data_IF_252124882731
#
_entry.id   IF_252124882731
#
_cell.length_a   1.000
_cell.length_b   1.000
_cell.length_c   1.000
_cell.angle_alpha   90.00
_cell.angle_beta   90.00
_cell.angle_gamma   90.00
#
_symmetry.space_group_name_H-M   'P 1'
#
loop_
_entity.id
_entity.type
_entity.pdbx_description
1 polymer ?
#
# COMPACT_ATOMS: atom_id res chain seq x y z
N UNK A 1 13.25 14.47 28.45
CA UNK A 1 13.22 12.91 28.49
C UNK A 1 11.84 12.22 28.08
N UNK A 2 12.06 11.10 27.21
CA UNK A 2 10.66 10.58 27.33
C UNK A 2 9.65 10.55 28.48
N UNK A 3 8.40 10.53 28.45
CA UNK A 3 7.56 10.22 29.42
C UNK A 3 7.64 8.83 29.77
N UNK A 4 7.15 8.21 30.94
CA UNK A 4 7.33 6.84 31.50
C UNK A 4 6.32 6.03 29.91
N UNK A 5 5.46 6.77 29.52
CA UNK A 5 4.45 6.00 28.37
C UNK A 5 4.89 6.14 27.37
N UNK A 6 5.65 7.24 26.39
CA UNK A 6 6.42 6.96 25.45
C UNK A 6 7.44 5.93 25.34
N UNK A 7 8.07 5.47 26.92
CA UNK A 7 9.21 4.40 26.59
C UNK A 7 8.24 3.21 26.73
N UNK A 8 6.85 3.24 27.53
CA UNK A 8 6.32 1.86 27.25
C UNK A 8 5.56 1.61 25.70
N UNK A 9 5.34 3.11 24.89
CA UNK A 9 4.72 2.55 23.44
C UNK A 9 6.13 2.09 23.07
N UNK A 10 7.07 2.63 22.95
CA UNK A 10 8.43 2.81 22.29
C UNK A 10 9.05 0.82 22.64
N UNK A 11 8.28 0.34 23.41
CA UNK A 11 9.00 -0.85 24.32
C UNK A 11 8.27 -2.00 23.69
N UNK A 12 6.74 -1.42 23.92
CA UNK A 12 5.71 -2.18 23.36
C UNK A 12 5.93 -2.54 21.65
N UNK A 13 6.25 -1.30 21.18
CA UNK A 13 6.30 -1.17 19.22
C UNK A 13 7.44 -2.30 19.22
N UNK A 14 8.64 -2.16 20.00
CA UNK A 14 10.04 -2.78 19.31
C UNK A 14 10.34 -4.39 20.06
N UNK A 15 9.41 -4.59 21.01
CA UNK A 15 8.71 -6.10 21.41
C UNK A 15 7.99 -6.17 20.07
N UNK A 16 7.30 -5.88 19.37
CA UNK A 16 6.21 -6.37 18.25
C UNK A 16 6.71 -6.24 16.88
N UNK A 17 8.09 -5.46 16.93
CA UNK A 17 9.10 -5.87 15.50
C UNK A 17 10.16 -6.22 15.66
N UNK A 18 9.81 -7.47 15.51
CA UNK A 18 11.41 -8.46 15.16
C UNK A 18 12.45 -7.33 14.49
N UNK A 19 14.05 -7.29 15.25
CA UNK A 19 15.05 -6.46 13.85
C UNK A 19 15.27 -7.01 13.66
N UNK A 20 15.04 -8.39 12.68
CA UNK A 20 15.04 -8.81 11.30
C UNK A 20 14.42 -8.59 10.25
N UNK A 21 12.98 -8.06 10.69
CA UNK A 21 11.97 -7.61 9.96
C UNK A 21 12.54 -6.32 9.75
N UNK A 22 12.94 -5.54 10.92
CA UNK A 22 13.35 -4.08 10.55
C UNK A 22 15.08 -3.83 9.48
N UNK A 23 15.58 -4.38 10.12
CA UNK A 23 16.77 -4.50 8.72
C UNK A 23 16.19 -5.07 7.15
N UNK A 24 15.43 -5.78 6.85
CA UNK A 24 14.85 -6.33 5.83
C UNK A 24 13.85 -5.25 5.41
N UNK A 25 13.36 -4.46 6.05
CA UNK A 25 12.69 -3.10 5.54
C UNK A 25 13.48 -2.11 4.90
N UNK A 26 14.85 -2.26 5.86
CA UNK A 26 15.81 -0.72 5.66
C UNK A 26 16.56 -1.20 4.48
N UNK A 27 16.48 -2.01 4.39
CA UNK A 27 17.58 -3.01 2.91
C UNK A 27 16.84 -2.20 1.64
N UNK A 28 15.74 -2.31 1.33
CA UNK A 28 15.07 -2.45 0.36
C UNK A 28 14.58 -0.78 -0.06
N UNK A 29 14.75 0.29 1.21
CA UNK A 29 14.11 1.16 1.04
C UNK A 29 14.43 2.31 0.30
N UNK A 30 15.81 2.66 0.10
CA UNK A 30 16.67 3.76 -0.97
C UNK A 30 16.47 3.42 -2.27
N UNK A 31 16.25 2.09 -2.93
CA UNK A 31 16.31 1.75 -4.47
C UNK A 31 15.07 2.18 -5.13
N UNK A 32 13.88 2.49 -3.90
CA UNK A 32 12.34 2.36 -4.09
C UNK A 32 11.67 3.64 -4.26
N UNK A 33 12.39 4.60 -3.00
CA UNK A 33 11.89 5.69 -3.16
C UNK A 33 12.48 6.72 -4.29
N UNK A 34 14.01 6.38 -4.95
CA UNK A 34 14.09 7.10 -6.19
C UNK A 34 13.09 6.70 -7.15
N UNK A 35 12.62 5.23 -7.32
CA UNK A 35 11.55 5.20 -8.56
C UNK A 35 10.21 5.29 -7.72
N UNK A 36 9.27 5.60 -6.62
CA UNK A 36 8.68 5.99 -6.22
C UNK A 36 8.46 7.79 -6.50
N UNK A 37 9.48 8.82 -6.08
CA UNK A 37 9.47 10.22 -6.28
C UNK A 37 9.46 10.60 -7.87
N UNK A 38 10.27 9.65 -8.66
CA UNK A 38 10.67 9.53 -9.97
C UNK A 38 8.95 9.57 -10.77
N UNK A 39 8.51 8.78 -10.09
CA UNK A 39 7.64 8.29 -10.69
C UNK A 39 5.82 9.51 -10.36
N UNK A 40 6.07 9.63 -9.39
CA UNK A 40 5.18 10.88 -8.99
C UNK A 40 5.61 12.04 -9.17
N UNK A 41 6.64 12.88 -9.40
CA UNK A 41 7.09 13.78 -10.46
C UNK A 41 6.62 13.65 -11.81
N UNK A 42 6.67 12.50 -12.58
CA UNK A 42 5.67 12.25 -13.70
C UNK A 42 4.70 13.09 -14.15
N UNK A 43 4.01 12.75 -12.98
CA UNK A 43 2.28 12.64 -12.83
C UNK A 43 1.55 14.30 -12.45
N UNK A 44 2.63 14.51 -11.99
CA UNK A 44 2.32 16.37 -11.46
C UNK A 44 2.95 17.21 -12.28
N UNK A 45 1.68 18.09 -13.08
CA UNK A 45 2.30 19.10 -13.71
C UNK A 45 3.10 20.21 -13.19
N UNK A 46 3.79 19.88 -11.66
CA UNK A 46 4.82 20.70 -11.54
C UNK A 46 6.48 20.46 -11.88
N UNK A 47 6.26 19.47 -12.56
CA UNK A 47 7.97 18.83 -13.13
C UNK A 47 7.96 19.55 -14.45
N UNK A 48 9.41 19.78 -14.96
CA UNK A 48 9.47 20.27 -15.88
C UNK A 48 9.26 19.29 -16.80
N UNK A 49 8.80 19.27 -17.70
CA UNK A 49 8.48 18.55 -19.32
C UNK A 49 9.69 17.75 -19.76
N UNK A 50 10.88 18.05 -20.01
CA UNK A 50 12.21 17.68 -20.53
C UNK A 50 12.98 16.30 -19.89
N UNK A 51 12.14 15.44 -18.76
CA UNK A 51 13.03 14.73 -18.06
C UNK A 51 12.06 13.44 -18.02
N UNK A 52 10.73 13.31 -18.22
CA UNK A 52 9.91 12.18 -18.03
C UNK A 52 10.09 11.13 -18.66
N UNK A 53 10.61 11.28 -20.00
CA UNK A 53 11.01 10.02 -20.59
C UNK A 53 12.01 9.35 -20.56
N UNK A 54 13.37 10.28 -20.11
CA UNK A 54 14.31 9.03 -19.25
C UNK A 54 14.08 8.99 -18.29
N UNK A 55 13.18 9.12 -17.32
CA UNK A 55 13.18 8.30 -15.98
C UNK A 55 11.97 7.01 -16.42
N UNK A 56 11.07 7.35 -16.99
CA UNK A 56 10.46 6.11 -17.48
C UNK A 56 11.33 4.94 -18.15
N UNK A 57 11.95 5.19 -19.14
CA UNK A 57 12.97 4.42 -19.87
C UNK A 57 14.10 3.70 -18.97
N UNK A 58 14.07 4.53 -17.71
CA UNK A 58 15.28 4.09 -17.09
C UNK A 58 14.66 2.69 -16.08
N UNK A 59 13.47 3.40 -15.66
CA UNK A 59 12.38 1.99 -14.94
C UNK A 59 11.99 0.95 -15.55
N UNK A 60 11.78 1.25 -16.98
CA UNK A 60 11.60 0.19 -17.98
C UNK A 60 12.63 -1.02 -17.77
N UNK A 61 14.38 -0.15 -17.84
CA UNK A 61 15.30 -1.12 -17.78
C UNK A 61 15.30 -1.80 -16.65
N UNK A 62 15.45 -0.98 -15.73
CA UNK A 62 15.31 -1.77 -13.78
C UNK A 62 14.10 -2.48 -13.64
N UNK A 63 13.16 -2.39 -14.96
CA UNK A 63 12.01 -3.96 -14.34
C UNK A 63 12.12 -5.13 -15.33
N UNK A 64 13.43 -4.66 -16.44
CA UNK A 64 13.41 -6.09 -17.28
C UNK A 64 13.19 -7.33 -16.66
N UNK A 65 12.44 -8.60 -17.05
CA UNK A 65 12.34 -9.87 -16.48
C UNK A 65 11.74 -9.90 -15.08
N UNK A 66 11.22 -8.61 -14.73
CA UNK A 66 10.57 -8.63 -13.67
C UNK A 66 9.21 -8.69 -13.19
N UNK A 67 8.57 -9.22 -11.90
CA UNK A 67 7.19 -9.45 -11.72
C UNK A 67 6.77 -8.42 -10.90
N UNK A 68 6.24 -7.47 -10.64
CA UNK A 68 5.93 -6.35 -9.78
C UNK A 68 4.28 -6.93 -9.51
N UNK A 69 4.03 -7.10 -8.33
CA UNK A 69 2.68 -7.24 -7.40
C UNK A 69 2.21 -6.23 -6.53
N UNK A 70 1.48 -5.31 -6.76
CA UNK A 70 0.87 -3.99 -5.52
C UNK A 70 -0.17 -5.33 -4.92
N UNK A 71 -0.36 -4.50 -3.70
CA UNK A 71 -0.43 -6.03 -2.40
C UNK A 71 -1.43 -4.32 -1.77
N UNK A 72 -2.83 -4.06 -1.64
CA UNK A 72 -3.28 -3.52 -0.75
C UNK A 72 -4.46 -2.83 -1.10
N UNK A 73 -5.15 -1.92 -0.51
CA UNK A 73 -6.73 -1.16 -0.39
C UNK A 73 -6.34 -0.38 -1.55
N UNK A 74 -7.53 0.27 -1.96
CA UNK A 74 -8.06 1.24 -3.31
C UNK A 74 -6.81 1.89 -4.01
N UNK A 75 -5.93 2.67 -2.53
CA UNK A 75 -4.67 3.68 -2.65
C UNK A 75 -3.44 3.06 -2.86
N UNK A 76 -3.24 1.74 -2.92
CA UNK A 76 -2.95 1.30 -3.62
C UNK A 76 -3.15 0.89 -5.19
N UNK A 77 -4.08 0.30 -5.24
CA UNK A 77 -4.83 0.54 -6.84
C UNK A 77 -4.50 2.08 -7.55
N UNK A 78 -4.79 2.75 -7.21
CA UNK A 78 -4.74 3.99 -7.65
C UNK A 78 -3.35 4.37 -7.80
N UNK A 79 -1.92 3.87 -6.79
CA UNK A 79 -0.56 3.72 -7.29
C UNK A 79 -0.20 3.25 -8.67
N UNK A 80 -0.77 2.33 -8.52
CA UNK A 80 -0.94 0.78 -9.58
C UNK A 80 -1.34 1.85 -11.17
N UNK A 81 -2.52 1.96 -11.29
CA UNK A 81 -2.96 2.77 -12.35
C UNK A 81 -2.08 4.42 -12.92
N UNK A 82 -1.44 5.06 -11.58
CA UNK A 82 -0.64 5.68 -12.21
C UNK A 82 0.33 5.26 -12.66
N UNK A 83 1.49 4.26 -12.08
CA UNK A 83 2.45 3.26 -13.21
C UNK A 83 1.83 2.94 -14.50
N UNK A 84 0.66 2.77 -14.51
CA UNK A 84 0.06 1.84 -15.68
C UNK A 84 0.33 3.26 -16.90
N UNK A 85 -0.55 5.03 -16.17
CA UNK A 85 -0.54 5.63 -17.34
C UNK A 85 0.79 6.12 -17.47
N UNK A 86 1.67 6.42 -16.68
CA UNK A 86 2.90 7.11 -17.07
C UNK A 86 4.15 5.71 -17.99
N UNK A 87 3.36 4.70 -17.46
CA UNK A 87 4.26 3.37 -18.84
C UNK A 87 3.61 3.30 -20.36
N UNK A 88 1.90 3.88 -20.44
CA UNK A 88 1.33 3.82 -21.26
C UNK A 88 2.10 4.38 -22.28
N UNK A 89 2.48 5.71 -22.54
CA UNK A 89 3.54 5.91 -23.86
C UNK A 89 4.42 5.50 -24.49
N UNK A 90 5.13 5.03 -23.69
CA UNK A 90 5.93 4.09 -23.49
C UNK A 90 5.93 2.57 -24.31
N UNK A 91 5.12 2.19 -23.83
CA UNK A 91 4.63 1.09 -24.81
C UNK A 91 3.52 0.93 -25.77
N UNK A 92 3.17 2.39 -26.31
CA UNK A 92 2.55 2.74 -27.79
C UNK A 92 0.76 2.05 -27.71
N UNK A 93 0.88 1.73 -26.01
CA UNK A 93 -0.56 0.50 -26.21
C UNK A 93 -1.19 1.16 -24.45
N UNK A 94 -2.72 0.57 -25.31
CA UNK A 94 -3.75 0.76 -23.89
C UNK A 94 -3.06 -0.04 -22.57
N UNK A 95 -2.14 0.55 -21.54
CA UNK A 95 -2.29 -0.09 -20.39
C UNK A 95 -3.98 -0.14 -19.36
N UNK A 96 -4.97 0.27 -19.87
CA UNK A 96 -6.21 0.63 -18.66
C UNK A 96 -6.35 -0.91 -17.93
N UNK A 97 -6.28 -0.55 -16.51
CA UNK A 97 -7.25 -1.86 -15.78
C UNK A 97 -8.41 -1.52 -15.67
N UNK A 98 -9.03 -2.95 -15.86
CA UNK A 98 -10.57 -3.23 -15.53
C UNK A 98 -11.64 -2.96 -14.03
N UNK A 99 -10.44 -2.70 -12.97
CA UNK A 99 -11.12 -2.18 -12.01
C UNK A 99 -10.09 -2.73 -10.59
N UNK A 100 -9.88 -2.80 -9.82
CA UNK A 100 -9.36 -3.17 -8.44
C UNK A 100 -9.72 -4.48 -8.24
N UNK A 101 -11.03 -4.58 -8.99
CA UNK A 101 -12.08 -6.44 -8.22
C UNK A 101 -11.05 -7.41 -9.34
N UNK A 102 -10.90 -6.69 -10.65
CA UNK A 102 -10.95 -7.40 -12.10
C UNK A 102 -9.18 -7.68 -12.45
N UNK A 103 -8.19 -7.17 -11.80
CA UNK A 103 -6.69 -6.81 -12.07
C UNK A 103 -6.64 -8.01 -12.61
N UNK A 104 -6.06 -8.55 -14.13
CA UNK A 104 -5.18 -10.19 -14.17
C UNK A 104 -3.35 -9.75 -14.34
N UNK A 105 -3.14 -8.96 -15.21
CA UNK A 105 -1.40 -8.31 -15.14
C UNK A 105 -1.92 -7.47 -16.16
N UNK A 106 -0.38 -6.40 -16.41
CA UNK A 106 -0.26 -5.94 -17.41
C UNK A 106 1.06 -6.41 -17.34
N UNK A 107 1.37 -6.65 -19.07
CA UNK A 107 2.78 -7.28 -19.67
C UNK A 107 2.76 -4.69 -20.01
N UNK A 108 4.21 -4.82 -19.67
CA UNK A 108 4.53 -3.40 -19.63
C UNK A 108 6.22 -3.34 -20.07
N UNK A 109 6.96 -1.92 -20.71
CA UNK A 109 8.25 -1.91 -21.03
C UNK A 109 9.04 -2.36 -22.15
N UNK A 110 8.32 -3.48 -22.95
CA UNK A 110 8.15 -3.81 -24.12
C UNK A 110 7.38 -3.95 -24.86
N UNK A 111 7.37 -4.77 -26.34
CA UNK A 111 6.74 -4.29 -27.68
C UNK A 111 5.84 -5.59 -27.56
N UNK A 112 6.02 -6.85 -26.47
CA UNK A 112 5.70 -7.57 -26.52
C UNK A 112 4.25 -8.14 -26.50
N UNK A 113 3.17 -8.69 -27.04
CA UNK A 113 2.14 -9.07 -26.99
C UNK A 113 1.65 -9.75 -25.93
N UNK A 114 0.68 -10.17 -25.03
CA UNK A 114 0.75 -11.48 -24.44
C UNK A 114 0.66 -12.61 -25.21
N UNK A 115 0.63 -13.35 -25.09
CA UNK A 115 0.67 -15.06 -25.81
C UNK A 115 -0.94 -15.40 -25.66
N UNK A 116 -1.64 -15.84 -26.56
CA UNK A 116 -2.74 -15.69 -26.09
C UNK A 116 -2.68 -17.72 -26.50
N UNK A 117 -3.70 -18.28 -25.39
CA UNK A 117 -4.16 -19.59 -26.08
C UNK A 117 -5.63 -19.86 -25.99
N UNK A 118 -6.15 -19.34 -26.54
CA UNK A 118 -7.72 -19.71 -27.03
C UNK A 118 -7.92 -18.33 -26.10
N UNK A 119 -9.26 -18.40 -25.29
CA UNK A 119 -9.59 -16.92 -24.48
C UNK A 119 -9.02 -17.01 -22.99
N UNK A 120 -7.72 -17.85 -22.66
CA UNK A 120 -6.74 -18.06 -21.96
C UNK A 120 -5.89 -17.32 -22.10
N UNK A 121 -5.53 -16.00 -21.05
CA UNK A 121 -4.44 -15.22 -21.42
C UNK A 121 -3.12 -16.19 -20.16
N UNK A 122 -2.20 -16.83 -21.04
CA UNK A 122 -1.11 -17.18 -20.20
C UNK A 122 -0.17 -16.19 -19.19
N UNK A 123 0.04 -16.38 -18.72
CA UNK A 123 1.30 -15.58 -17.21
C UNK A 123 2.69 -15.92 -17.84
N UNK A 124 3.15 -14.95 -18.55
CA UNK A 124 4.34 -15.06 -18.75
C UNK A 124 5.41 -15.32 -17.90
N UNK A 125 6.46 -16.55 -18.84
CA UNK A 125 7.75 -16.92 -17.58
C UNK A 125 8.53 -16.10 -17.61
N UNK A 126 9.70 -16.35 -16.86
CA UNK A 126 10.62 -15.00 -16.60
C UNK A 126 12.18 -15.04 -17.99
N UNK A 127 11.38 -16.29 -18.42
CA UNK A 127 12.42 -16.12 -20.18
C UNK A 127 12.19 -15.62 -20.90
N UNK A 128 10.46 -15.57 -20.90
CA UNK A 128 10.20 -14.91 -21.86
C UNK A 128 9.63 -13.02 -21.63
N UNK A 129 9.71 -12.85 -20.40
CA UNK A 129 10.55 -11.71 -20.31
C UNK A 129 11.65 -11.07 -20.28
N UNK A 130 12.62 -11.84 -20.54
CA UNK A 130 14.05 -11.20 -20.60
C UNK A 130 13.96 -11.47 -21.93
N UNK A 131 13.32 -11.66 -23.05
CA UNK A 131 13.50 -12.02 -23.92
C UNK A 131 13.02 -11.13 -25.07
N UNK A 132 12.49 -10.28 -24.45
CA UNK A 132 11.11 -9.43 -24.84
C UNK A 132 11.36 -8.43 -24.12
N UNK A 133 12.41 -8.01 -23.15
CA UNK A 133 13.21 -6.69 -22.34
C UNK A 133 11.58 -5.90 -22.06
N UNK A 134 10.77 -6.92 -21.38
CA UNK A 134 9.23 -6.33 -20.71
C UNK A 134 9.34 -7.08 -19.36
N UNK A 135 7.93 -6.49 -18.74
CA UNK A 135 7.98 -7.00 -16.86
C UNK A 135 6.36 -7.25 -17.00
N UNK A 136 5.74 -7.49 -15.86
CA UNK A 136 4.70 -7.62 -15.67
C UNK A 136 4.85 -6.83 -14.35
N UNK A 137 2.98 -5.95 -14.35
CA UNK A 137 2.49 -5.35 -13.29
C UNK A 137 1.43 -6.38 -12.88
N UNK A 138 0.84 -6.32 -11.78
CA UNK A 138 -0.09 -6.56 -11.31
C UNK A 138 -0.71 -5.75 -10.16
N UNK A 139 -2.04 -5.85 -9.61
CA UNK A 139 -2.61 -5.52 -8.65
C UNK A 139 -3.87 -6.68 -8.24
N UNK A 140 -3.30 -6.60 -6.54
CA UNK A 140 -4.48 -7.56 -5.51
C UNK A 140 -4.73 -6.83 -4.78
N UNK A 141 -6.14 -7.02 -4.59
CA UNK A 141 -6.99 -5.99 -3.42
C UNK A 141 -6.74 -6.69 -1.98
N UNK A 142 -6.23 -6.43 -0.99
CA UNK A 142 -5.99 -6.21 0.32
C UNK A 142 -6.29 -5.24 1.66
N UNK A 143 -7.30 -5.24 2.23
CA UNK A 143 -7.64 -4.34 2.99
C UNK A 143 -6.76 -4.17 4.28
N UNK A 144 -6.50 -5.27 4.42
CA UNK A 144 -6.09 -5.77 6.10
C UNK A 144 -5.18 -6.80 5.78
N UNK A 145 -3.87 -6.80 4.69
CA UNK A 145 -3.15 -7.42 4.25
C UNK A 145 -3.53 -9.33 5.18
N UNK A 146 -4.69 -9.71 4.71
CA UNK A 146 -4.25 -10.79 5.35
C UNK A 146 -3.58 -12.03 4.84
N UNK A 147 -2.58 -12.58 5.01
CA UNK A 147 -1.87 -13.30 4.05
C UNK A 147 -2.09 -14.78 5.07
N UNK A 148 -2.90 -15.55 4.85
CA UNK A 148 -3.16 -17.22 4.62
C UNK A 148 -2.67 -17.87 4.24
N UNK A 149 -2.61 -19.75 4.25
CA UNK A 149 -1.70 -20.05 3.34
C UNK A 149 -2.87 -20.68 2.27
N UNK A 150 -3.89 -20.70 2.73
CA UNK A 150 -5.35 -21.25 2.36
C UNK A 150 -5.76 -20.67 1.81
N UNK A 151 -5.75 -20.87 0.11
CA UNK A 151 -7.30 -20.12 -0.92
C UNK A 151 -8.53 -20.51 -0.32
N UNK A 152 -8.97 -20.95 0.00
CA UNK A 152 -10.31 -21.76 1.19
C UNK A 152 -10.41 -20.45 2.16
N UNK A 153 -9.47 -20.14 2.73
CA UNK A 153 -9.53 -19.23 4.24
C UNK A 153 -10.81 -18.21 3.68
N UNK A 154 -11.45 -18.24 5.09
CA UNK A 154 -12.79 -17.63 4.97
C UNK A 154 -12.99 -16.31 4.50
N UNK A 155 -11.36 -15.58 5.17
CA UNK A 155 -11.05 -14.41 4.67
C UNK A 155 -11.07 -14.06 2.66
N UNK A 156 -10.62 -14.76 2.53
CA UNK A 156 -10.81 -14.72 0.90
C UNK A 156 -12.12 -15.14 0.32
N UNK A 157 -13.32 -16.36 0.81
CA UNK A 157 -14.15 -16.69 -0.05
C UNK A 157 -15.09 -16.03 0.76
N UNK A 158 -15.59 -15.56 1.50
CA UNK A 158 -16.90 -14.82 2.13
C UNK A 158 -16.40 -13.10 2.37
N UNK A 159 -17.93 -12.36 2.21
CA UNK A 159 -17.67 -11.07 3.15
C UNK A 159 -17.63 -11.30 4.31
N UNK A 160 -16.62 -10.62 5.15
CA UNK A 160 -16.07 -10.21 6.05
C UNK A 160 -16.36 -8.83 6.58
N UNK A 161 -17.28 -9.02 7.90
CA UNK A 161 -17.56 -7.25 8.74
C UNK A 161 -16.11 -7.27 9.65
N UNK A 162 -15.21 -6.83 9.74
CA UNK A 162 -13.90 -6.70 10.86
C UNK A 162 -14.65 -6.12 12.16
N UNK A 163 -14.92 -6.95 13.30
CA UNK A 163 -14.92 -7.37 14.37
C UNK A 163 -14.37 -5.55 15.25
N UNK A 164 -13.91 -5.56 14.91
CA UNK A 164 -13.40 -3.68 15.57
C UNK A 164 -14.00 -2.51 15.36
N UNK A 165 -14.16 -2.78 13.91
CA UNK A 165 -15.13 -1.47 13.14
C UNK A 165 -16.32 -1.53 12.73
N UNK A 166 -16.81 -2.91 12.27
CA UNK A 166 -18.09 -3.24 12.14
C UNK A 166 -18.55 -2.81 10.51
N UNK A 167 -17.10 -2.76 9.88
CA UNK A 167 -16.56 -1.78 8.29
C UNK A 167 -16.58 -3.48 7.59
N UNK A 168 -17.21 -3.46 6.32
CA UNK A 168 -17.07 -5.06 5.61
C UNK A 168 -15.67 -4.54 4.75
N UNK A 169 -14.84 -5.63 5.05
CA UNK A 169 -13.66 -5.63 4.60
C UNK A 169 -13.35 -6.69 3.50
N UNK A 170 -12.21 -6.77 2.31
CA UNK A 170 -12.42 -8.02 1.65
C UNK A 170 -11.17 -7.91 0.97
N UNK A 171 -10.61 -9.30 0.89
CA UNK A 171 -9.46 -9.63 1.17
C UNK A 171 -9.13 -10.40 -0.25
N UNK A 172 -8.86 -10.04 -1.25
CA UNK A 172 -8.14 -11.58 -2.42
C UNK A 172 -7.01 -12.17 -1.65
N UNK A 173 -7.04 -13.98 -2.50
CA UNK A 173 -6.13 -14.55 -2.10
C UNK A 173 -4.69 -14.04 -3.13
N UNK A 174 -3.31 -13.21 -2.38
CA UNK A 174 -2.38 -12.26 -2.84
C UNK A 174 -0.65 -13.62 -2.98
N UNK A 175 -1.06 -14.36 -1.37
CA UNK A 175 0.02 -15.21 -0.72
C UNK A 175 0.27 -15.51 -2.19
N UNK A 176 -0.13 -16.78 -2.97
CA UNK A 176 0.19 -17.14 -4.34
C UNK A 176 1.04 -16.26 -5.15
N UNK A 177 0.34 -15.40 -5.45
CA UNK A 177 0.94 -14.01 -6.63
C UNK A 177 2.08 -13.77 -6.23
N UNK A 178 2.41 -13.22 -4.68
CA UNK A 178 3.63 -12.97 -4.24
C UNK A 178 5.04 -14.29 -4.33
N UNK A 179 4.49 -15.00 -4.27
CA UNK A 179 5.67 -16.36 -4.48
C UNK A 179 6.18 -16.58 -5.51
N UNK A 180 5.38 -15.56 -6.67
CA UNK A 180 6.05 -15.62 -7.81
C UNK A 180 6.40 -14.15 -8.20
N UNK A 181 6.64 -13.18 -7.44
CA UNK A 181 6.41 -11.88 -7.66
C UNK A 181 8.35 -11.73 -7.62
N UNK A 182 8.49 -10.77 -8.09
CA UNK A 182 10.31 -10.62 -8.11
C UNK A 182 10.45 -9.16 -7.29
N UNK A 183 9.24 -8.31 -6.99
CA UNK A 183 8.83 -7.16 -6.18
C UNK A 183 7.63 -7.07 -5.63
N UNK A 184 7.35 -6.64 -4.52
CA UNK A 184 5.83 -6.74 -3.73
C UNK A 184 5.90 -5.29 -3.52
N UNK A 185 5.49 -4.20 -4.21
CA UNK A 185 4.76 -2.90 -3.37
C UNK A 185 3.47 -3.31 -3.19
N UNK A 186 3.54 -2.89 -1.10
CA UNK A 186 2.88 -3.35 -0.48
C UNK A 186 1.96 -2.25 0.43
N UNK A 187 0.97 -1.96 0.85
CA UNK A 187 0.81 -0.99 2.07
C UNK A 187 -0.85 -1.95 2.84
N UNK A 188 -0.94 -1.37 4.37
CA UNK A 188 -2.17 -1.45 4.73
C UNK A 188 -2.62 -0.22 5.04
N UNK A 189 -3.49 0.44 4.59
CA UNK A 189 -4.44 1.64 4.24
C UNK A 189 -4.84 1.57 5.85
N UNK A 190 -4.98 3.09 5.99
CA UNK A 190 -5.67 3.13 7.79
C UNK A 190 -7.35 2.59 7.92
N UNK A 191 -7.18 1.69 8.83
CA UNK A 191 -8.19 0.91 9.45
C UNK A 191 -9.31 1.66 8.89
N UNK A 192 -10.54 1.95 8.61
CA UNK A 192 -11.75 2.75 9.00
C UNK A 192 -12.18 2.72 9.82
N UNK A 193 -12.81 4.10 10.55
CA UNK A 193 -13.51 4.47 11.41
C UNK A 193 -14.58 3.51 12.01
N UNK A 194 -14.86 2.92 13.07
CA UNK A 194 -15.82 1.92 13.97
C UNK A 194 -17.29 2.92 13.00
N UNK A 195 -18.41 2.09 12.87
CA UNK A 195 -19.47 2.62 12.04
C UNK A 195 -20.11 3.24 13.83
N UNK A 196 -20.09 3.03 14.20
CA UNK A 196 -20.33 3.97 15.61
C UNK A 196 -20.08 5.35 15.35
N UNK A 197 -19.20 5.91 15.32
CA UNK A 197 -18.39 6.84 14.93
C UNK A 197 -18.97 7.61 13.79
N UNK A 198 -19.95 7.16 12.74
CA UNK A 198 -20.71 7.24 11.87
C UNK A 198 -22.16 8.18 12.20
N UNK A 199 -22.91 6.78 12.98
CA UNK A 199 -23.88 7.25 13.62
C UNK A 199 -24.10 7.82 15.17
N UNK A 200 -23.13 8.25 15.59
CA UNK A 200 -23.16 9.00 17.35
C UNK A 200 -22.26 9.90 17.40
N UNK A 201 -21.05 9.64 16.22
CA UNK A 201 -19.93 10.68 16.76
C UNK A 201 -19.01 10.18 18.07
N UNK A 202 -19.53 8.73 18.50
CA UNK A 202 -18.84 8.69 19.77
C UNK A 202 -17.80 7.56 19.29
N UNK A 203 -16.67 8.84 19.47
CA UNK A 203 -14.74 7.90 19.83
C UNK A 203 -14.76 7.52 20.84
N UNK A 204 -15.36 6.84 21.96
CA UNK A 204 -14.74 5.96 22.57
C UNK A 204 -14.89 4.69 22.14
N UNK A 205 -13.61 3.94 22.74
CA UNK A 205 -13.63 2.39 22.44
C UNK A 205 -13.71 1.71 23.71
N UNK A 206 -13.92 0.75 23.94
CA UNK A 206 -14.15 -0.40 24.97
C UNK A 206 -12.56 -0.56 25.31
N UNK A 207 -11.97 -0.68 26.03
CA UNK A 207 -10.94 -0.88 27.08
C UNK A 207 -9.77 0.59 26.33
N UNK A 208 -10.17 1.55 25.83
CA UNK A 208 -9.25 2.66 25.23
C UNK A 208 -8.53 3.50 26.91
N UNK A 209 -7.35 2.54 26.87
CA UNK A 209 -6.45 3.88 27.84
C UNK A 209 -6.39 5.11 27.33
N UNK A 210 -6.31 6.35 27.81
CA UNK A 210 -5.91 7.78 27.68
C UNK A 210 -4.59 7.72 27.62
N UNK A 211 -3.97 7.70 26.44
CA UNK A 211 -2.79 7.46 25.66
C UNK A 211 -2.05 9.23 25.73
N UNK A 212 -2.66 9.62 25.20
CA UNK A 212 -2.79 11.86 24.90
C UNK A 212 -3.82 12.35 25.37
N UNK A 213 -3.31 13.27 26.04
CA UNK A 213 -4.26 14.75 26.77
C UNK A 213 -4.38 15.43 25.56
N UNK A 214 -5.54 14.63 24.71
CA UNK A 214 -5.84 15.16 23.19
C UNK A 214 -7.32 14.53 22.83
N UNK A 215 -7.56 14.77 21.50
CA UNK A 215 -8.91 14.81 21.22
C UNK A 215 -9.28 13.46 21.24
N UNK A 216 -10.15 13.12 21.34
CA UNK A 216 -10.75 11.31 21.47
C UNK A 216 -10.47 10.82 20.25
N UNK A 217 -10.68 11.39 19.54
CA UNK A 217 -10.64 10.35 17.78
C UNK A 217 -9.21 10.35 17.80
N UNK A 218 -7.72 10.93 18.25
CA UNK A 218 -6.14 10.73 17.91
C UNK A 218 -5.97 9.72 18.82
N UNK A 219 -6.75 9.98 20.30
CA UNK A 219 -6.74 8.51 21.04
C UNK A 219 -7.24 7.15 19.99
N UNK A 220 -8.40 7.63 19.35
CA UNK A 220 -8.68 6.14 18.78
C UNK A 220 -8.04 5.75 17.71
N UNK A 221 -7.89 7.02 17.17
CA UNK A 221 -6.30 6.23 16.06
C UNK A 221 -5.48 5.63 16.15
N UNK A 222 -4.81 5.88 17.64
CA UNK A 222 -3.59 5.67 18.10
C UNK A 222 -4.11 3.99 18.92
N UNK A 223 -5.06 3.79 19.69
CA UNK A 223 -5.33 2.99 19.88
C UNK A 223 -6.19 2.19 18.71
N UNK A 224 -6.20 2.31 17.59
CA UNK A 224 -6.90 1.01 16.27
C UNK A 224 -4.82 0.52 15.61
N UNK A 225 -4.70 1.82 15.46
CA UNK A 225 -2.86 1.57 15.10
C UNK A 225 -2.22 0.68 15.47
N UNK A 226 -2.20 0.39 17.49
CA UNK A 226 -1.74 -0.53 18.08
C UNK A 226 -1.88 -2.20 18.32
N UNK A 227 -3.20 -1.75 18.43
CA UNK A 227 -4.11 -3.19 18.86
C UNK A 227 -4.56 -4.20 17.71
N UNK A 228 -4.56 -3.45 16.18
CA UNK A 228 -5.55 -3.87 15.19
C UNK A 228 -4.32 -3.71 13.76
N UNK A 229 -4.03 -2.32 13.74
CA UNK A 229 -2.87 -2.28 11.94
C UNK A 229 -1.69 -2.66 12.09
N UNK A 230 -0.92 -2.48 13.59
CA UNK A 230 0.48 -3.19 13.49
C UNK A 230 0.62 -5.03 13.57
N UNK A 231 -0.19 -5.30 15.07
CA UNK A 231 -0.28 -6.16 14.52
C UNK A 231 -0.77 -7.36 13.21
N UNK A 232 -1.24 -6.73 12.64
CA UNK A 232 -2.16 -7.61 11.50
C UNK A 232 -0.63 -7.44 10.25
N UNK A 233 0.03 -6.31 10.27
CA UNK A 233 1.11 -5.82 9.09
C UNK A 233 2.18 -6.83 9.99
N UNK A 234 2.46 -6.89 10.60
CA UNK A 234 3.79 -7.81 11.45
C UNK A 234 3.38 -9.07 10.93
N UNK A 235 2.38 -9.45 11.00
CA UNK A 235 1.81 -11.25 10.69
C UNK A 235 2.24 -10.89 9.16
N UNK A 236 1.50 -10.22 8.36
CA UNK A 236 1.76 -10.46 7.52
C UNK A 236 3.35 -10.33 6.56
N UNK A 237 4.02 -9.67 7.19
CA UNK A 237 5.74 -9.14 7.19
C UNK A 237 6.16 -10.83 7.42
N UNK A 238 5.72 -11.48 8.57
CA UNK A 238 6.64 -12.80 8.70
C UNK A 238 5.74 -13.78 7.78
N UNK A 239 4.62 -13.50 7.61
CA UNK A 239 4.33 -14.29 6.26
C UNK A 239 5.49 -14.18 5.41
N UNK A 240 5.42 -13.37 4.58
CA UNK A 240 6.11 -12.55 3.57
C UNK A 240 7.81 -13.57 3.99
N UNK A 241 8.30 -13.00 4.85
CA UNK A 241 9.80 -13.60 5.49
C UNK A 241 10.13 -14.91 5.67
N UNK A 242 9.23 -15.85 5.66
CA UNK A 242 8.48 -16.95 6.03
C UNK A 242 8.58 -18.14 4.30
N UNK A 243 8.17 -17.12 3.72
CA UNK A 243 8.30 -17.60 2.26
C UNK A 243 9.44 -18.11 1.74
N UNK A 244 9.94 -19.59 2.16
CA UNK A 244 10.81 -20.33 1.40
C UNK A 244 11.43 -20.63 -0.29
N UNK A 245 11.37 -19.39 -0.96
CA UNK A 245 11.21 -19.54 -2.16
C UNK A 245 13.02 -19.15 -2.38
N UNK A 246 13.19 -19.96 -3.42
CA UNK A 246 14.80 -20.02 -3.44
C UNK A 246 15.20 -17.95 -3.96
N UNK A 247 14.25 -17.71 -4.62
CA UNK A 247 14.45 -15.92 -4.70
C UNK A 247 13.03 -14.76 -4.09
N UNK A 248 14.12 -14.76 -2.88
CA UNK A 248 12.77 -13.69 -2.07
C UNK A 248 12.93 -12.84 -2.74
N UNK A 249 11.61 -11.64 -2.88
CA UNK A 249 10.83 -10.57 -3.22
C UNK A 249 11.40 -9.76 -2.51
N UNK A 250 12.11 -8.65 -3.31
CA UNK A 250 11.91 -7.27 -2.89
C UNK A 250 10.64 -6.65 -2.36
N UNK A 251 10.86 -6.41 -0.65
CA UNK A 251 9.17 -6.09 -0.61
C UNK A 251 9.52 -4.68 0.14
N UNK A 252 8.10 -3.84 -0.76
CA UNK A 252 8.31 -2.13 -0.97
C UNK A 252 6.93 -1.71 0.19
N UNK A 253 7.24 -1.17 0.98
CA UNK A 253 6.51 -0.60 1.41
C UNK A 253 6.02 1.18 1.51
N UNK A 254 4.95 1.05 0.36
CA UNK A 254 4.56 2.79 0.35
C UNK A 254 3.85 2.94 1.25
N UNK A 255 3.78 4.42 1.77
CA UNK A 255 2.75 4.70 2.95
C UNK A 255 1.41 5.28 2.62
N UNK A 256 0.96 5.53 3.22
CA UNK A 256 -0.31 6.00 3.11
C UNK A 256 -0.70 7.33 2.90
N UNK A 257 -1.57 7.52 1.55
CA UNK A 257 -2.00 8.46 1.42
C UNK A 257 -2.83 9.62 2.36
N UNK A 258 -2.03 10.88 2.81
CA UNK A 258 -2.86 11.71 3.46
C UNK A 258 -4.29 12.06 3.04
N UNK A 259 -5.39 12.19 3.66
CA UNK A 259 -6.70 12.26 3.37
C UNK A 259 -6.16 13.94 3.13
N UNK A 260 -6.47 14.83 2.26
CA UNK A 260 -6.45 16.29 2.47
C UNK A 260 -8.23 16.80 3.14
N UNK A 261 -7.85 17.67 4.02
CA UNK A 261 -9.33 17.98 5.22
C UNK A 261 -9.45 18.75 4.26
N UNK A 262 -9.36 19.15 2.96
CA UNK A 262 -10.42 19.56 1.67
C UNK A 262 -9.36 20.48 0.35
N UNK A 263 -10.45 20.51 -0.62
CA UNK A 263 -9.18 21.03 -1.59
C UNK A 263 -8.54 22.08 -1.50
N UNK A 264 -7.50 22.47 -1.26
CA UNK A 264 -7.00 23.14 -0.98
C UNK A 264 -7.08 24.24 -2.31
N UNK A 265 -7.58 25.38 -2.42
CA UNK A 265 -7.39 26.27 -3.21
C UNK A 265 -5.83 26.55 -3.31
N UNK A 266 -5.42 26.52 -5.12
CA UNK A 266 -4.21 25.86 -5.24
C UNK A 266 -3.16 27.03 -4.70
N UNK A 267 -3.11 27.60 -3.88
CA UNK A 267 -1.93 28.93 -3.59
C UNK A 267 -1.56 28.73 -2.15
N UNK A 268 -1.90 27.53 -1.32
CA UNK A 268 -1.29 28.17 0.31
C UNK A 268 -0.03 26.62 0.68
N UNK A 269 0.62 26.37 1.25
CA UNK A 269 1.76 25.55 1.32
C UNK A 269 0.67 25.16 2.78
N UNK A 270 0.57 23.34 3.00
CA UNK A 270 -0.34 23.11 3.55
C UNK A 270 0.34 22.73 5.00
N UNK A 271 1.58 22.24 5.31
CA UNK A 271 1.70 21.84 6.59
C UNK A 271 2.08 22.32 7.68
N UNK A 272 2.39 23.78 7.58
CA UNK A 272 2.39 24.44 9.40
C UNK A 272 0.48 25.33 9.64
N UNK A 273 -0.38 24.72 8.26
CA UNK A 273 -1.17 25.52 8.65
C UNK A 273 -2.15 24.40 9.23
N UNK A 274 -1.84 23.04 8.83
CA UNK A 274 -2.51 21.29 9.33
C UNK A 274 -2.28 21.93 10.89
N UNK A 275 -1.82 22.20 11.62
CA UNK A 275 -1.06 22.16 12.75
C UNK A 275 -2.34 23.48 13.47
N UNK A 276 -2.41 24.79 13.22
CA UNK A 276 -2.41 25.72 13.42
C UNK A 276 -4.02 25.61 13.07
N UNK A 277 -4.78 25.62 11.74
CA UNK A 277 -6.39 26.09 11.65
C UNK A 277 -6.91 24.77 11.97
N UNK A 278 -7.33 24.90 12.93
CA UNK A 278 -9.19 23.70 13.39
C UNK A 278 -9.07 22.79 12.45
N UNK A 279 -8.81 21.83 13.63
CA UNK A 279 -9.04 20.21 13.54
C UNK A 279 -10.80 20.25 13.90
N UNK A 280 -11.54 21.15 12.95
CA UNK A 280 -13.03 21.58 13.29
C UNK A 280 -13.48 21.20 11.82
N UNK A 281 -12.64 20.48 10.84
CA UNK A 281 -13.36 20.31 9.21
C UNK A 281 -14.18 18.83 9.82
N UNK A 282 -13.40 17.90 10.01
CA UNK A 282 -13.39 16.47 9.86
C UNK A 282 -12.78 15.48 10.59
N UNK A 283 -13.26 14.85 11.74
CA UNK A 283 -12.95 13.65 12.98
C UNK A 283 -12.49 12.58 12.15
N UNK A 284 -12.88 12.24 11.06
CA UNK A 284 -12.79 10.97 10.06
C UNK A 284 -11.36 11.42 9.50
N UNK A 285 -11.34 12.41 8.57
CA UNK A 285 -9.88 12.85 7.83
C UNK A 285 -8.78 12.96 9.17
N UNK A 286 -8.92 13.25 10.29
CA UNK A 286 -8.11 13.74 11.29
C UNK A 286 -7.61 11.91 11.99
N UNK A 287 -8.53 10.85 12.31
CA UNK A 287 -8.38 9.77 12.22
C UNK A 287 -7.23 8.80 11.11
N UNK A 288 -7.98 8.98 9.97
CA UNK A 288 -6.91 8.32 9.31
C UNK A 288 -5.64 8.58 8.73
N UNK A 289 -5.32 10.47 8.69
CA UNK A 289 -3.94 10.63 8.70
C UNK A 289 -3.47 10.23 10.30
N UNK A 290 -4.09 10.19 11.82
CA UNK A 290 -3.17 10.24 12.70
C UNK A 290 -2.74 8.59 12.27
N UNK A 291 -3.10 7.54 11.44
CA UNK A 291 -2.75 6.08 11.46
C UNK A 291 -1.82 6.76 10.58
N UNK A 292 -2.18 6.96 9.20
CA UNK A 292 -0.80 6.97 8.49
C UNK A 292 0.05 7.55 9.17
N UNK A 293 0.61 8.38 9.89
CA UNK A 293 2.21 8.76 10.79
C UNK A 293 2.96 7.60 11.20
N UNK A 294 2.67 6.65 11.20
CA UNK A 294 3.75 5.49 12.06
C UNK A 294 4.06 4.80 10.98
#
# INVERSE_FOLDING_TARGET
>A
MPSRRQAALKSSVDLILDQAILEHLRANVDEVYDLQDSLICTTSNRCTTDNTSTTVAHLCTALIGKRVLFVGPETTYYLHTLWLDALQPYTNRSLACNGPQFCTFHHVCGNATPTYKGRIVKFPHQDELLATNSCIIRYVRSYTLHAADDPKDRAYTQPIVDDFTGVRVHNAYWLRQARYADMIVLNHGPLPAPVSTYETGNWTFPDQPTYVDGAPVVNAAVHATLTRFLPSTVRALHVLAGLGSKKRPVVVWHGSWLMDAGCPDRKKRVLNDWLNRRLVGDPWTLYYNTQGFW
#
